data_IF_332800570761
#
_entry.id   IF_332800570761
#
_cell.length_a   1.000
_cell.length_b   1.000
_cell.length_c   1.000
_cell.angle_alpha   90.00
_cell.angle_beta   90.00
_cell.angle_gamma   90.00
#
_symmetry.space_group_name_H-M   'P 1'
#
loop_
_entity.id
_entity.type
_entity.pdbx_description
1 polymer ?
#
# COMPACT_ATOMS: atom_id res chain seq x y z
N UNK A 1 30.42 -13.46 9.23
CA UNK A 1 29.17 -14.21 9.37
C UNK A 1 27.90 -13.89 9.87
N UNK A 2 28.22 -12.75 11.12
CA UNK A 2 27.39 -12.25 11.76
C UNK A 2 26.50 -10.71 11.18
N UNK A 3 28.06 -10.52 10.02
CA UNK A 3 27.47 -8.94 8.99
C UNK A 3 26.34 -9.56 8.30
N UNK A 4 26.87 -9.93 8.04
CA UNK A 4 26.01 -10.19 6.47
C UNK A 4 24.43 -11.29 6.79
N UNK A 5 24.25 -11.72 8.05
CA UNK A 5 23.07 -11.90 8.93
C UNK A 5 22.20 -10.50 9.00
N UNK A 6 23.07 -9.71 10.04
CA UNK A 6 22.44 -8.24 10.16
C UNK A 6 22.10 -7.59 8.68
N UNK A 7 22.86 -7.66 7.99
CA UNK A 7 22.42 -6.81 6.61
C UNK A 7 21.71 -7.39 5.97
N UNK A 8 21.03 -8.35 5.96
CA UNK A 8 19.74 -9.35 5.20
C UNK A 8 18.82 -8.68 6.68
N UNK A 9 18.60 -9.40 7.59
CA UNK A 9 17.45 -8.48 8.80
C UNK A 9 17.29 -7.33 8.51
N UNK A 10 18.17 -6.48 8.30
CA UNK A 10 17.72 -5.15 7.75
C UNK A 10 16.62 -4.77 6.44
N UNK A 11 17.44 -5.64 5.73
CA UNK A 11 16.91 -5.63 3.97
C UNK A 11 15.55 -6.17 3.89
N UNK A 12 15.44 -6.93 4.91
CA UNK A 12 14.08 -7.48 5.23
C UNK A 12 12.83 -7.02 6.08
N UNK A 13 13.51 -6.04 6.89
CA UNK A 13 12.21 -5.49 7.83
C UNK A 13 12.17 -3.69 6.91
N UNK A 14 13.01 -3.52 6.26
CA UNK A 14 12.77 -2.19 5.25
C UNK A 14 11.74 -2.83 4.26
N UNK A 15 12.22 -3.97 3.44
CA UNK A 15 10.83 -4.31 2.47
C UNK A 15 9.53 -4.70 3.12
N UNK A 16 9.85 -5.14 4.61
CA UNK A 16 8.50 -5.11 5.17
C UNK A 16 7.81 -3.67 5.52
N UNK A 17 8.50 -3.34 5.91
CA UNK A 17 8.06 -1.78 6.13
C UNK A 17 7.63 -0.93 5.31
N UNK A 18 7.92 -0.97 4.01
CA UNK A 18 7.97 -0.52 2.74
C UNK A 18 6.25 -0.89 2.17
N UNK A 19 6.18 -2.31 2.07
CA UNK A 19 5.13 -3.03 2.08
C UNK A 19 4.23 -3.18 2.74
N UNK A 20 4.81 -2.55 4.20
CA UNK A 20 3.44 -2.29 5.17
C UNK A 20 3.09 -0.36 4.30
N UNK A 21 3.66 0.40 4.50
CA UNK A 21 3.11 1.74 3.69
C UNK A 21 2.51 1.80 2.52
N UNK A 22 2.62 0.77 1.58
CA UNK A 22 2.42 1.12 0.64
C UNK A 22 1.03 0.50 0.42
N UNK A 23 1.08 -0.91 1.05
CA UNK A 23 -0.48 -1.73 0.98
C UNK A 23 -1.13 -0.78 2.11
N UNK A 24 -0.56 -0.58 3.11
CA UNK A 24 -1.46 0.36 4.54
C UNK A 24 -2.21 1.59 3.77
N UNK A 25 -1.62 2.25 3.03
CA UNK A 25 -1.93 3.01 2.04
C UNK A 25 -3.18 3.28 1.19
N UNK A 26 -3.17 1.99 0.65
CA UNK A 26 -4.27 1.62 -0.05
C UNK A 26 -5.46 0.79 0.36
N UNK A 27 -4.71 0.75 1.94
CA UNK A 27 -6.34 -0.04 2.81
C UNK A 27 -7.69 0.66 2.58
N UNK A 28 -9.03 0.21 2.29
CA UNK A 28 -10.02 1.29 2.49
C UNK A 28 -11.35 0.16 3.02
N UNK A 29 -11.73 0.47 4.00
CA UNK A 29 -13.14 -0.13 4.45
C UNK A 29 -14.18 0.42 3.68
N UNK A 30 -14.50 1.40 3.20
CA UNK A 30 -15.72 1.60 2.13
C UNK A 30 -14.98 2.66 1.24
N UNK A 31 -15.58 3.09 0.02
CA UNK A 31 -15.14 3.80 -1.45
C UNK A 31 -14.51 5.28 -1.15
N UNK A 32 -15.27 6.02 -0.05
CA UNK A 32 -14.87 7.34 0.19
C UNK A 32 -13.52 6.94 0.81
N UNK A 33 -12.64 6.21 1.53
CA UNK A 33 -11.79 6.34 2.06
C UNK A 33 -10.82 6.11 0.81
N UNK A 34 -10.69 6.03 -0.06
CA UNK A 34 -10.15 5.76 -1.74
C UNK A 34 -9.82 7.50 -2.20
N UNK A 35 -11.24 8.23 -2.17
CA UNK A 35 -11.23 10.13 -2.50
C UNK A 35 -10.22 10.42 -1.58
N UNK A 36 -9.84 10.03 0.04
CA UNK A 36 -9.19 10.55 0.58
C UNK A 36 -7.25 10.60 0.29
N UNK A 37 -6.75 9.63 -0.40
CA UNK A 37 -5.86 9.02 -1.05
C UNK A 37 -5.64 9.48 -2.36
N UNK A 38 -6.86 9.76 -3.28
CA UNK A 38 -6.41 9.94 -4.30
C UNK A 38 -7.60 10.82 -4.97
N UNK A 39 -6.89 12.10 -4.32
CA UNK A 39 -8.09 13.55 -4.25
C UNK A 39 -8.13 14.24 -5.52
N UNK A 40 -7.23 13.59 -6.65
CA UNK A 40 -6.62 14.13 -7.53
C UNK A 40 -7.24 13.46 -9.09
N UNK A 41 -7.64 12.05 -8.46
CA UNK A 41 -8.11 10.76 -9.46
C UNK A 41 -9.04 11.13 -10.61
N UNK A 42 -9.27 11.24 -11.52
CA UNK A 42 -10.18 11.85 -12.87
C UNK A 42 -10.64 10.23 -12.90
N UNK A 43 -10.80 9.33 -12.46
CA UNK A 43 -10.94 8.00 -12.33
C UNK A 43 -12.48 7.98 -11.21
N UNK A 44 -13.16 7.27 -11.51
CA UNK A 44 -14.22 6.55 -9.99
C UNK A 44 -13.02 5.44 -9.47
N UNK A 45 -12.96 5.60 -8.12
CA UNK A 45 -12.36 4.77 -7.37
C UNK A 45 -13.04 3.69 -6.59
N UNK A 46 -12.67 2.66 -6.45
CA UNK A 46 -13.94 1.97 -5.60
C UNK A 46 -12.63 1.11 -4.35
N UNK A 47 -13.56 0.81 -3.18
CA UNK A 47 -12.96 0.20 -2.57
C UNK A 47 -12.92 -1.88 -2.84
N UNK A 48 -12.59 -2.53 -3.38
CA UNK A 48 -12.32 -3.41 -3.49
C UNK A 48 -11.30 -4.95 -2.58
N UNK A 49 -12.00 -5.48 -1.94
CA UNK A 49 -10.92 -6.65 -1.49
C UNK A 49 -10.10 -5.43 -0.23
N UNK A 50 -10.75 -4.57 0.57
CA UNK A 50 -10.00 -3.73 1.26
C UNK A 50 -8.82 -3.24 0.56
N UNK A 51 -8.75 -2.77 -0.85
CA UNK A 51 -7.50 -2.16 -1.50
C UNK A 51 -8.43 -1.10 -2.72
N UNK A 52 -7.94 -0.19 -2.42
CA UNK A 52 -8.63 1.03 -3.39
C UNK A 52 -7.81 0.75 -5.22
N UNK A 53 -9.26 0.76 -5.84
CA UNK A 53 -8.87 0.10 -7.12
C UNK A 53 -9.54 1.17 -7.54
N UNK A 54 -8.74 1.74 -8.91
CA UNK A 54 -9.45 2.55 -10.44
C UNK A 54 -10.40 2.22 -10.82
N UNK A 55 -11.46 1.78 -11.49
CA UNK A 55 -12.24 1.41 -12.46
C UNK A 55 -11.95 2.46 -13.67
N UNK A 56 -11.04 1.48 -14.57
CA UNK A 56 -10.89 1.79 -15.94
C UNK A 56 -11.85 0.89 -16.80
N UNK A 57 -13.05 1.03 -17.96
CA UNK A 57 -13.39 0.40 -18.63
C UNK A 57 -12.29 -0.07 -19.68
#
# INVERSE_FOLDING_TARGET
MAEILKFIYNAILFVSLYFIVIYGELVCDTDDDCLKFFPDNPYPMECINSICLSLTD
#
